data_IF_649703605520
#
_entry.id   IF_649703605520
#
_cell.length_a   1.000
_cell.length_b   1.000
_cell.length_c   1.000
_cell.angle_alpha   90.00
_cell.angle_beta   90.00
_cell.angle_gamma   90.00
#
_symmetry.space_group_name_H-M   'P 1'
#
loop_
_entity.id
_entity.type
_entity.pdbx_description
1 polymer ?
#
# COMPACT_ATOMS: atom_id res chain seq x y z
N UNK A 1 19.67 13.70 95.74
CA UNK A 1 19.67 12.18 96.58
C UNK A 1 19.82 11.37 95.29
N UNK A 2 20.46 9.92 95.06
CA UNK A 2 20.55 9.20 94.58
C UNK A 2 20.03 8.69 92.96
N UNK A 3 20.51 8.90 92.14
CA UNK A 3 20.65 7.78 90.96
C UNK A 3 20.04 6.62 91.05
N UNK A 4 20.09 5.37 90.20
CA UNK A 4 20.64 5.35 88.58
C UNK A 4 19.48 4.25 87.77
N UNK A 5 19.55 4.06 86.66
CA UNK A 5 19.76 2.70 85.85
C UNK A 5 18.41 2.64 85.29
N UNK A 6 18.17 2.70 83.83
CA UNK A 6 18.76 1.71 82.73
C UNK A 6 18.89 1.78 81.34
N UNK A 7 20.45 1.16 80.78
CA UNK A 7 20.48 0.87 79.59
C UNK A 7 19.86 -0.01 78.74
N UNK A 8 18.95 -0.21 77.70
CA UNK A 8 18.60 -1.01 76.79
C UNK A 8 19.13 -0.34 75.42
N UNK A 9 20.49 -1.70 74.95
CA UNK A 9 20.83 -1.85 73.42
C UNK A 9 19.56 -2.38 72.77
N UNK A 10 19.43 -2.25 71.45
CA UNK A 10 19.07 -2.92 70.65
C UNK A 10 19.73 -2.77 69.32
N UNK A 11 20.24 -3.04 68.21
CA UNK A 11 19.82 -3.22 67.14
C UNK A 11 19.52 -2.46 65.53
N UNK A 12 20.64 -2.51 65.01
CA UNK A 12 20.16 -2.13 63.53
C UNK A 12 19.73 -3.33 62.89
N UNK A 13 18.76 -3.02 62.32
CA UNK A 13 18.41 -4.02 61.45
C UNK A 13 18.14 -3.70 59.79
N UNK A 14 18.42 -4.71 58.84
CA UNK A 14 18.59 -4.56 57.65
C UNK A 14 17.58 -3.97 56.78
N UNK A 15 17.48 -3.25 55.97
CA UNK A 15 15.97 -2.96 55.65
C UNK A 15 16.15 -1.95 54.19
N UNK A 16 17.66 -1.84 54.22
CA UNK A 16 17.79 -0.44 52.89
C UNK A 16 18.59 -1.20 51.70
N UNK A 17 19.49 -2.28 51.99
CA UNK A 17 19.89 -3.15 50.68
C UNK A 17 19.36 -4.06 50.01
N UNK A 18 17.88 -4.53 49.85
CA UNK A 18 17.40 -5.33 49.33
C UNK A 18 16.84 -4.95 48.29
N UNK A 19 15.93 -3.42 48.77
CA UNK A 19 15.03 -2.26 47.27
C UNK A 19 16.45 -1.91 46.53
N UNK A 20 17.47 -1.46 46.99
CA UNK A 20 18.50 -0.88 46.64
C UNK A 20 19.34 -1.81 45.22
N UNK A 21 19.46 -3.67 45.73
CA UNK A 21 19.84 -4.33 44.92
C UNK A 21 18.75 -4.99 44.09
N UNK A 22 17.14 -4.66 44.32
CA UNK A 22 16.35 -4.86 43.55
C UNK A 22 16.72 -4.52 41.84
N UNK A 23 16.42 -2.79 42.55
CA UNK A 23 16.28 -1.48 41.31
C UNK A 23 17.59 -1.67 40.68
N UNK A 24 19.09 -2.31 41.31
CA UNK A 24 20.20 -2.19 40.24
C UNK A 24 19.98 -3.26 39.44
N UNK A 25 19.48 -4.70 39.77
CA UNK A 25 19.04 -5.66 38.88
C UNK A 25 18.36 -5.20 37.59
N UNK A 26 17.09 -4.68 38.58
CA UNK A 26 16.12 -4.17 37.08
C UNK A 26 17.05 -3.12 36.18
N UNK A 27 17.84 -2.40 36.54
CA UNK A 27 18.70 -1.25 36.01
C UNK A 27 19.46 -2.37 34.99
N UNK A 28 20.27 -3.26 35.37
CA UNK A 28 21.23 -4.25 35.04
C UNK A 28 20.96 -4.07 33.15
N UNK A 29 22.20 -4.09 32.46
CA UNK A 29 22.01 -4.90 31.06
C UNK A 29 21.78 -6.31 30.70
N UNK A 30 21.84 -7.09 31.44
CA UNK A 30 22.10 -8.29 31.76
C UNK A 30 20.41 -8.78 32.07
N UNK A 31 19.30 -8.19 32.80
CA UNK A 31 17.97 -7.93 32.75
C UNK A 31 17.04 -7.69 32.19
N UNK A 32 17.88 -6.60 31.10
CA UNK A 32 17.05 -6.16 29.93
C UNK A 32 16.99 -6.97 28.87
N UNK A 33 18.29 -7.91 28.83
CA UNK A 33 18.64 -9.00 27.62
C UNK A 33 17.79 -10.10 28.15
N UNK A 34 17.70 -10.35 28.91
CA UNK A 34 16.89 -11.60 29.37
C UNK A 34 15.32 -11.40 29.13
N UNK A 35 14.97 -10.17 29.86
CA UNK A 35 13.80 -10.28 29.62
C UNK A 35 14.25 -9.93 27.62
N UNK A 36 14.40 -9.12 27.23
CA UNK A 36 14.63 -9.00 25.92
C UNK A 36 14.13 -10.62 25.34
N UNK A 37 15.21 -11.29 25.70
CA UNK A 37 15.38 -13.12 25.12
C UNK A 37 13.88 -13.28 25.18
N UNK A 38 13.24 -13.16 26.57
CA UNK A 38 12.17 -14.25 27.34
C UNK A 38 11.16 -13.22 25.66
N UNK A 39 11.26 -11.88 25.97
CA UNK A 39 10.33 -11.65 25.09
C UNK A 39 10.02 -11.36 23.58
N UNK A 40 11.45 -12.08 22.83
CA UNK A 40 11.74 -12.32 21.88
C UNK A 40 11.32 -13.95 21.63
N UNK A 41 11.38 -15.15 22.57
CA UNK A 41 11.16 -16.30 22.34
C UNK A 41 9.82 -16.42 22.51
N UNK A 42 9.17 -15.90 23.46
CA UNK A 42 7.47 -15.87 23.64
C UNK A 42 6.70 -15.26 21.99
N UNK A 43 7.39 -14.51 21.45
CA UNK A 43 7.14 -13.96 20.25
C UNK A 43 7.58 -14.80 18.99
N UNK A 44 8.96 -15.36 19.26
CA UNK A 44 8.78 -16.51 18.51
C UNK A 44 7.84 -17.61 18.80
N UNK A 45 7.37 -18.17 19.52
CA UNK A 45 6.15 -19.08 20.13
C UNK A 45 4.95 -19.05 19.49
N UNK A 46 4.97 -17.55 20.06
CA UNK A 46 3.01 -16.88 19.90
C UNK A 46 3.02 -16.92 18.28
N UNK A 47 3.94 -16.22 17.56
CA UNK A 47 3.94 -16.13 16.15
C UNK A 47 4.25 -17.16 15.31
N UNK A 48 5.30 -18.42 15.75
CA UNK A 48 5.40 -19.18 14.73
C UNK A 48 5.68 -20.55 15.54
N UNK A 49 4.23 -21.54 15.08
CA UNK A 49 4.20 -22.50 16.26
C UNK A 49 4.91 -23.64 15.20
N UNK A 50 6.01 -23.47 16.19
CA UNK A 50 7.56 -24.74 16.02
C UNK A 50 7.31 -25.63 16.10
N UNK A 51 5.98 -26.35 16.72
CA UNK A 51 5.87 -27.60 16.79
C UNK A 51 6.17 -28.55 15.76
N UNK A 52 5.47 -28.22 14.50
CA UNK A 52 5.19 -29.01 13.30
C UNK A 52 6.58 -29.01 12.34
N UNK A 53 7.97 -28.90 12.61
CA UNK A 53 8.82 -28.72 11.81
C UNK A 53 9.24 -29.88 11.57
N UNK A 54 9.33 -31.16 12.27
CA UNK A 54 9.77 -32.47 12.65
C UNK A 54 8.52 -33.32 12.06
N UNK A 55 8.52 -34.17 11.10
CA UNK A 55 8.28 -35.46 10.00
C UNK A 55 8.43 -34.95 8.65
N UNK A 56 8.43 -36.74 8.34
CA UNK A 56 9.25 -36.52 6.51
C UNK A 56 8.30 -37.34 5.99
N UNK A 57 8.00 -36.18 5.08
CA UNK A 57 6.89 -36.55 4.23
C UNK A 57 7.41 -36.11 2.46
N UNK A 58 8.86 -36.15 1.97
CA UNK A 58 9.61 -36.14 1.02
C UNK A 58 8.84 -36.85 -0.34
N UNK A 59 8.34 -38.11 0.33
CA UNK A 59 7.61 -39.15 -1.19
C UNK A 59 6.18 -39.22 -1.56
N UNK A 60 5.47 -38.43 -0.64
CA UNK A 60 4.58 -38.25 -0.95
C UNK A 60 4.13 -37.22 -2.33
N UNK A 61 4.69 -36.36 -1.86
CA UNK A 61 5.05 -34.52 -2.46
C UNK A 61 5.63 -35.15 -4.25
N UNK A 62 6.68 -36.18 -4.45
CA UNK A 62 7.20 -36.73 -5.68
C UNK A 62 6.50 -37.36 -6.33
N UNK A 63 5.42 -37.92 -5.60
CA UNK A 63 4.36 -38.64 -6.55
C UNK A 63 3.17 -38.02 -7.84
N UNK A 64 3.46 -36.65 -7.20
CA UNK A 64 1.75 -35.67 -7.87
C UNK A 64 2.59 -35.00 -8.95
N UNK A 65 3.64 -35.20 -9.30
CA UNK A 65 4.59 -34.56 -10.26
C UNK A 65 4.62 -35.63 -11.62
N UNK A 66 4.10 -36.68 -11.69
CA UNK A 66 3.88 -37.73 -12.51
C UNK A 66 2.31 -37.83 -13.43
N UNK A 67 1.84 -36.80 -14.14
CA UNK A 67 0.86 -36.75 -14.98
C UNK A 67 1.07 -35.33 -16.19
N UNK A 68 2.37 -35.37 -17.14
CA UNK A 68 2.20 -34.44 -17.95
C UNK A 68 2.72 -35.34 -19.46
N UNK A 69 1.45 -35.60 -19.59
CA UNK A 69 0.67 -36.45 -20.83
C UNK A 69 -0.97 -35.93 -21.50
N UNK A 70 -0.52 -35.42 -22.44
CA UNK A 70 -2.16 -35.14 -23.24
C UNK A 70 -2.44 -33.41 -23.67
N UNK A 71 -2.05 -32.82 -23.68
CA UNK A 71 -2.51 -31.55 -24.43
C UNK A 71 -1.82 -31.23 -25.29
N UNK A 72 -1.56 -32.00 -26.94
CA UNK A 72 -1.06 -31.29 -28.08
C UNK A 72 -1.90 -31.82 -29.21
N UNK A 73 -2.78 -31.21 -29.07
CA UNK A 73 -4.57 -31.52 -30.61
C UNK A 73 -5.54 -30.36 -30.04
N UNK A 74 -5.52 -29.43 -30.42
CA UNK A 74 -7.17 -28.48 -31.30
C UNK A 74 -6.29 -26.68 -31.26
N UNK A 75 -5.29 -26.83 -32.05
CA UNK A 75 -5.65 -25.89 -33.47
C UNK A 75 -6.56 -25.96 -34.41
N UNK A 76 -6.84 -24.58 -34.46
CA UNK A 76 -7.78 -24.38 -35.57
C UNK A 76 -9.00 -24.79 -35.63
N UNK A 77 -10.40 -23.83 -35.81
CA UNK A 77 -11.34 -23.67 -36.26
C UNK A 77 -11.90 -22.00 -35.61
N UNK A 78 -12.34 -21.23 -37.25
CA UNK A 78 -13.12 -19.97 -36.71
C UNK A 78 -14.29 -20.45 -36.61
N UNK A 79 -14.96 -20.11 -35.07
CA UNK A 79 -16.26 -19.66 -35.50
C UNK A 79 -16.69 -18.52 -35.60
N UNK A 80 -17.32 -18.43 -36.31
CA UNK A 80 -18.14 -16.49 -36.89
C UNK A 80 -19.29 -16.66 -36.58
N UNK A 81 -19.83 -16.44 -35.32
CA UNK A 81 -21.13 -16.05 -34.41
C UNK A 81 -21.49 -14.39 -34.44
N UNK A 82 -22.32 -14.20 -34.80
CA UNK A 82 -22.85 -12.97 -34.64
C UNK A 82 -23.11 -12.14 -33.01
N UNK A 83 -22.44 -11.58 -32.54
CA UNK A 83 -22.88 -10.69 -31.23
C UNK A 83 -24.37 -10.83 -31.19
N UNK A 84 -25.11 -11.46 -30.83
CA UNK A 84 -26.47 -10.10 -30.38
C UNK A 84 -26.09 -9.76 -28.91
N UNK A 85 -26.63 -8.42 -29.23
CA UNK A 85 -27.04 -7.77 -28.24
C UNK A 85 -27.19 -7.56 -26.89
N UNK A 86 -26.42 -8.38 -26.01
CA UNK A 86 -26.17 -8.01 -24.53
C UNK A 86 -26.22 -6.58 -23.99
N UNK A 87 -26.73 -5.42 -23.24
CA UNK A 87 -27.25 -4.58 -23.18
C UNK A 87 -26.31 -4.28 -22.03
N UNK A 88 -24.44 -3.72 -22.18
CA UNK A 88 -23.81 -3.51 -21.52
C UNK A 88 -24.05 -1.78 -21.51
N UNK A 89 -24.10 -1.81 -19.85
CA UNK A 89 -24.53 -0.10 -19.63
C UNK A 89 -23.20 0.61 -19.82
N UNK A 90 -22.95 1.10 -21.56
CA UNK A 90 -21.67 1.60 -21.60
C UNK A 90 -21.27 2.43 -21.08
N UNK A 91 -19.92 2.53 -20.65
CA UNK A 91 -19.64 3.96 -20.05
C UNK A 91 -19.22 4.53 -21.15
N UNK A 92 -19.98 5.67 -21.31
CA UNK A 92 -19.87 6.37 -22.91
C UNK A 92 -19.22 7.57 -23.36
N UNK A 93 -17.86 7.35 -22.49
CA UNK A 93 -16.70 8.22 -22.06
C UNK A 93 -15.06 8.16 -21.95
N UNK A 94 -15.39 6.71 -21.90
CA UNK A 94 -13.44 5.91 -21.93
C UNK A 94 -12.86 6.41 -23.28
N UNK A 95 -12.21 7.45 -22.41
CA UNK A 95 -10.58 7.97 -23.40
C UNK A 95 -10.17 7.15 -24.19
N UNK A 96 -10.06 7.62 -25.72
CA UNK A 96 -9.66 6.85 -26.79
C UNK A 96 -8.28 6.20 -26.49
N UNK A 97 -7.33 6.73 -25.81
CA UNK A 97 -5.97 6.85 -25.40
C UNK A 97 -5.84 5.07 -24.60
N UNK A 98 -7.20 5.36 -24.22
CA UNK A 98 -7.40 4.31 -23.21
C UNK A 98 -8.04 2.89 -23.78
N UNK A 99 -8.55 3.25 -24.98
CA UNK A 99 -9.10 2.20 -25.48
C UNK A 99 -7.95 1.62 -26.88
N UNK A 100 -7.57 2.37 -27.33
CA UNK A 100 -6.69 1.98 -28.74
C UNK A 100 -5.48 1.50 -28.26
N UNK A 101 -5.45 1.01 -27.00
CA UNK A 101 -3.97 0.40 -26.77
C UNK A 101 -3.98 -1.17 -27.06
N UNK A 102 -5.03 -1.53 -27.64
CA UNK A 102 -5.13 -3.09 -28.03
C UNK A 102 -4.15 -2.95 -29.45
N UNK A 103 -4.20 -2.18 -29.60
CA UNK A 103 -3.68 -1.92 -31.20
C UNK A 103 -1.98 -1.87 -31.47
N UNK A 104 -1.36 -1.27 -29.77
CA UNK A 104 -0.09 -1.18 -29.83
C UNK A 104 1.00 -1.99 -29.07
N UNK A 105 0.42 -3.33 -29.17
CA UNK A 105 1.24 -4.89 -28.81
C UNK A 105 2.10 -4.94 -29.86
N UNK A 106 1.53 -4.80 -30.99
CA UNK A 106 1.73 -5.26 -32.48
C UNK A 106 3.11 -4.16 -32.92
N UNK A 107 3.32 -2.85 -32.52
CA UNK A 107 4.10 -1.74 -33.03
C UNK A 107 5.30 -1.94 -32.16
N UNK A 108 6.43 -2.79 -32.37
CA UNK A 108 7.80 -2.92 -32.00
C UNK A 108 8.40 -1.75 -31.53
N UNK A 109 8.52 -1.78 -29.87
CA UNK A 109 9.04 -0.95 -29.55
C UNK A 109 9.68 0.52 -29.84
N UNK A 110 9.79 1.68 -30.47
CA UNK A 110 10.60 2.48 -31.02
C UNK A 110 10.90 2.90 -29.44
N UNK A 111 12.20 3.01 -29.62
CA UNK A 111 12.77 3.48 -28.31
C UNK A 111 12.40 3.84 -26.96
N UNK A 112 12.81 2.79 -26.09
CA UNK A 112 12.41 3.06 -24.69
C UNK A 112 12.42 4.11 -23.81
N UNK A 113 12.12 4.42 -23.17
CA UNK A 113 12.56 5.06 -22.03
C UNK A 113 13.84 4.80 -21.04
N UNK A 114 15.15 5.89 -21.19
CA UNK A 114 16.25 6.09 -20.27
C UNK A 114 15.81 5.15 -19.08
N UNK A 115 16.44 4.13 -18.17
CA UNK A 115 16.09 3.49 -16.68
C UNK A 115 16.15 4.99 -15.85
N UNK A 116 17.33 5.51 -16.10
CA UNK A 116 16.95 7.07 -14.96
C UNK A 116 16.40 7.76 -16.25
N UNK A 117 15.55 8.49 -15.75
CA UNK A 117 14.56 9.91 -16.39
C UNK A 117 15.52 11.12 -15.92
N UNK A 118 15.90 11.48 -17.59
CA UNK A 118 16.86 12.36 -17.43
C UNK A 118 16.62 14.33 -17.47
N UNK A 119 15.06 14.38 -16.97
CA UNK A 119 14.54 15.07 -16.88
C UNK A 119 14.52 15.55 -14.49
N UNK A 120 14.79 14.63 -14.01
CA UNK A 120 14.63 14.73 -12.74
C UNK A 120 15.35 15.83 -11.98
N UNK A 121 15.17 16.61 -10.91
CA UNK A 121 15.24 18.04 -10.50
C UNK A 121 15.81 17.36 -8.95
N UNK A 122 15.22 16.29 -8.38
CA UNK A 122 15.27 15.99 -7.07
C UNK A 122 14.70 16.87 -5.98
N UNK A 123 14.90 17.61 -5.48
CA UNK A 123 13.78 18.48 -4.00
C UNK A 123 12.77 19.42 -5.33
N UNK A 124 11.44 18.69 -5.25
CA UNK A 124 9.81 20.48 -5.69
C UNK A 124 9.32 20.40 -4.07
N UNK A 125 9.42 21.95 -4.61
CA UNK A 125 8.77 22.64 -3.04
C UNK A 125 7.09 21.96 -3.46
N UNK A 126 6.63 21.99 -2.54
CA UNK A 126 5.37 21.51 -2.22
C UNK A 126 4.46 23.02 -2.45
N UNK A 127 3.47 23.58 -3.90
CA UNK A 127 2.56 24.27 -3.59
C UNK A 127 1.46 24.04 -2.80
N UNK A 128 0.89 24.71 -1.96
CA UNK A 128 -0.19 25.20 -1.16
C UNK A 128 -1.43 25.53 -1.15
N UNK A 129 -0.53 26.79 -2.11
CA UNK A 129 -1.82 27.95 -2.73
C UNK A 129 -2.46 27.18 -4.18
N UNK A 130 -3.29 26.02 -3.92
CA UNK A 130 -3.75 25.91 -5.36
C UNK A 130 -5.31 26.00 -5.34
N UNK A 131 -5.87 27.10 -5.79
CA UNK A 131 -7.33 27.57 -5.68
C UNK A 131 -8.12 26.59 -6.41
N UNK A 132 -8.18 26.43 -7.24
CA UNK A 132 -8.92 25.43 -8.34
C UNK A 132 -8.00 24.68 -9.24
N UNK A 133 -8.76 23.40 -9.57
CA UNK A 133 -7.56 22.61 -10.47
C UNK A 133 -8.70 22.95 -12.08
N UNK A 134 -9.35 23.26 -12.45
CA UNK A 134 -9.79 24.12 -13.41
C UNK A 134 -9.00 24.93 -14.09
N UNK A 135 -8.16 25.91 -13.05
CA UNK A 135 -7.44 27.08 -13.21
C UNK A 135 -6.29 26.87 -13.55
N UNK A 136 -5.67 25.37 -13.22
CA UNK A 136 -4.07 24.56 -13.41
C UNK A 136 -4.47 23.59 -14.16
N UNK A 137 -5.44 22.92 -14.61
CA UNK A 137 -5.30 22.22 -15.92
C UNK A 137 -4.15 22.64 -17.31
N UNK A 138 -4.47 24.04 -17.77
CA UNK A 138 -3.25 24.83 -18.63
C UNK A 138 -2.08 24.70 -18.22
N UNK A 139 -1.62 24.56 -17.08
CA UNK A 139 -0.19 23.98 -16.59
C UNK A 139 0.01 22.76 -17.03
N UNK A 140 -0.33 21.92 -17.17
CA UNK A 140 -0.89 20.27 -17.23
C UNK A 140 -1.11 19.61 -19.06
N UNK A 141 -0.61 20.70 -20.06
CA UNK A 141 -1.26 20.31 -21.04
C UNK A 141 -0.89 18.56 -21.92
N UNK A 142 -0.14 18.06 -21.87
CA UNK A 142 0.50 16.87 -22.05
C UNK A 142 -0.40 15.57 -21.07
N UNK A 143 -1.41 15.69 -20.43
CA UNK A 143 -1.69 15.06 -18.87
C UNK A 143 -3.49 15.18 -19.73
N UNK A 144 -3.29 13.90 -20.34
CA UNK A 144 -4.49 13.56 -21.18
C UNK A 144 -5.99 13.36 -19.99
N UNK A 145 -7.66 13.49 -20.72
CA UNK A 145 -8.47 13.30 -20.27
C UNK A 145 -8.56 11.64 -18.98
N UNK A 146 -8.65 11.62 -18.13
CA UNK A 146 -8.90 10.78 -16.95
C UNK A 146 -7.42 11.26 -16.28
N UNK A 147 -6.76 11.61 -16.39
CA UNK A 147 -5.54 12.12 -15.70
C UNK A 147 -4.30 11.42 -15.92
N UNK A 148 -4.15 10.97 -17.49
CA UNK A 148 -3.20 9.71 -18.04
C UNK A 148 -2.12 10.57 -18.18
N UNK A 149 -0.54 10.46 -18.31
CA UNK A 149 0.20 11.00 -19.07
C UNK A 149 1.22 9.18 -19.54
N UNK A 150 1.75 9.42 -20.90
CA UNK A 150 2.70 9.34 -21.82
C UNK A 150 3.96 10.37 -22.04
N UNK A 151 4.83 9.90 -21.84
CA UNK A 151 6.08 9.93 -23.09
C UNK A 151 6.23 10.56 -23.92
N UNK A 152 6.10 11.66 -24.70
CA UNK A 152 5.58 11.60 -25.68
C UNK A 152 7.35 11.19 -26.97
N UNK A 153 8.40 11.46 -26.19
CA UNK A 153 9.61 10.73 -27.11
C UNK A 153 10.41 9.88 -27.01
N UNK A 154 9.51 8.56 -25.88
CA UNK A 154 9.86 7.36 -25.92
C UNK A 154 9.16 6.69 -25.47
N UNK A 155 8.97 5.30 -25.58
CA UNK A 155 7.93 4.16 -24.53
C UNK A 155 8.14 4.21 -23.41
N UNK A 156 7.64 4.04 -22.09
CA UNK A 156 7.68 3.91 -20.82
C UNK A 156 7.72 2.82 -20.62
N UNK A 157 8.44 2.70 -19.55
CA UNK A 157 9.08 1.15 -19.58
C UNK A 157 7.99 0.55 -18.08
N UNK A 158 7.14 1.49 -18.04
CA UNK A 158 6.09 1.40 -15.84
C UNK A 158 4.90 1.70 -16.58
N UNK A 159 4.24 1.18 -16.84
CA UNK A 159 2.47 1.39 -16.65
C UNK A 159 2.01 1.86 -15.44
N UNK A 160 1.20 2.52 -14.66
CA UNK A 160 1.56 2.45 -13.51
C UNK A 160 0.30 3.58 -12.99
N UNK A 161 -0.97 2.93 -12.27
CA UNK A 161 -2.09 3.12 -11.76
C UNK A 161 -1.38 3.83 -10.47
N UNK A 162 -1.81 5.37 -10.04
CA UNK A 162 -1.54 6.07 -8.53
C UNK A 162 -3.42 5.59 -8.41
N UNK A 163 -3.56 5.19 -7.37
CA UNK A 163 -4.57 4.69 -6.26
C UNK A 163 -4.87 5.09 -4.85
N UNK A 164 -5.81 6.29 -5.02
CA UNK A 164 -6.05 7.19 -4.41
C UNK A 164 -7.31 6.98 -3.32
N UNK A 165 -6.92 6.75 -1.84
CA UNK A 165 -8.95 6.63 -1.77
C UNK A 165 -9.18 7.54 -1.06
N UNK A 166 -10.76 8.30 -1.07
CA UNK A 166 -10.99 9.52 -0.73
C UNK A 166 -12.57 9.40 0.12
N UNK A 167 -12.43 10.81 0.32
CA UNK A 167 -14.07 10.67 1.28
C UNK A 167 -13.60 12.71 1.50
N UNK A 168 -14.59 13.49 1.53
CA UNK A 168 -14.38 14.86 1.56
C UNK A 168 -13.41 15.48 2.08
N UNK A 169 -11.97 15.09 1.10
CA UNK A 169 -11.14 16.01 1.49
C UNK A 169 -10.10 17.08 0.15
N UNK A 170 -11.39 17.47 0.02
CA UNK A 170 -11.28 18.66 -1.58
C UNK A 170 -9.80 19.37 -1.27
N UNK A 171 -9.99 20.37 -0.16
CA UNK A 171 -8.79 20.74 -0.09
C UNK A 171 -7.60 20.35 0.04
N UNK A 172 -7.19 18.70 0.43
CA UNK A 172 -6.32 17.61 0.13
C UNK A 172 -6.52 17.62 -1.82
N UNK A 173 -7.21 17.29 -1.64
CA UNK A 173 -7.38 16.81 -3.25
C UNK A 173 -6.63 17.87 -4.67
N UNK A 174 -6.78 19.13 -4.22
CA UNK A 174 -6.47 20.20 -5.32
C UNK A 174 -5.01 20.29 -5.03
N UNK A 175 -4.24 20.51 -3.86
CA UNK A 175 -2.85 20.79 -3.52
C UNK A 175 -2.46 19.46 -3.83
N UNK A 176 -2.92 17.99 -3.56
CA UNK A 176 -2.09 16.76 -3.90
C UNK A 176 -2.31 16.58 -5.48
N UNK A 177 -3.44 16.83 -6.24
CA UNK A 177 -3.11 16.85 -7.67
C UNK A 177 -2.21 17.34 -8.67
N UNK A 178 -2.52 18.94 -8.27
CA UNK A 178 -1.09 19.86 -8.81
C UNK A 178 -0.14 19.05 -8.70
N UNK A 179 0.29 19.23 -7.50
CA UNK A 179 2.20 18.74 -6.80
C UNK A 179 2.51 17.01 -7.39
N UNK A 180 1.52 15.74 -7.65
CA UNK A 180 1.62 14.80 -7.99
C UNK A 180 1.88 15.04 -9.77
N UNK A 181 1.37 15.19 -10.46
CA UNK A 181 1.94 15.92 -12.28
C UNK A 181 3.00 16.15 -12.36
N UNK A 182 3.40 17.08 -11.21
CA UNK A 182 4.74 17.95 -11.04
C UNK A 182 5.95 17.34 -11.11
N UNK A 183 5.62 16.02 -10.57
CA UNK A 183 6.49 15.06 -9.96
C UNK A 183 6.79 13.84 -10.86
N UNK A 184 5.25 13.31 -11.30
CA UNK A 184 5.15 11.91 -12.39
C UNK A 184 5.89 12.27 -13.52
N UNK A 185 5.26 13.30 -14.67
CA UNK A 185 5.25 13.46 -15.37
C UNK A 185 7.06 13.49 -15.82
N UNK A 186 7.82 14.50 -15.32
CA UNK A 186 9.54 14.04 -14.96
C UNK A 186 10.24 12.89 -15.48
N UNK A 187 9.24 11.58 -14.55
CA UNK A 187 9.83 10.37 -13.74
C UNK A 187 10.02 9.49 -15.65
N UNK A 188 9.32 9.98 -16.91
CA UNK A 188 8.51 9.28 -17.62
C UNK A 188 8.35 8.13 -17.68
N UNK A 189 7.62 8.14 -16.59
CA UNK A 189 6.10 6.57 -16.63
C UNK A 189 5.09 7.26 -17.40
N UNK A 190 4.65 6.31 -17.94
CA UNK A 190 3.32 5.83 -18.30
C UNK A 190 2.27 5.40 -16.70
N UNK A 191 1.17 7.02 -16.75
CA UNK A 191 0.74 6.81 -15.69
C UNK A 191 -0.35 7.25 -15.65
N UNK A 192 -1.62 6.78 -14.56
CA UNK A 192 -2.92 7.25 -14.60
C UNK A 192 -3.35 7.27 -13.31
N UNK A 193 -4.12 8.63 -12.61
CA UNK A 193 -4.41 8.89 -11.46
C UNK A 193 -5.67 8.81 -11.12
N UNK A 194 -6.11 7.83 -10.42
CA UNK A 194 -7.54 7.19 -9.69
C UNK A 194 -7.99 7.99 -8.29
N UNK A 195 -9.05 8.65 -8.46
CA UNK A 195 -9.74 9.00 -7.04
C UNK A 195 -10.59 8.30 -6.61
N UNK A 196 -10.53 7.22 -5.74
CA UNK A 196 -11.48 6.33 -5.31
C UNK A 196 -12.51 6.68 -4.45
N UNK A 197 -13.51 7.41 -4.27
CA UNK A 197 -14.39 7.91 -3.65
C UNK A 197 -15.32 6.67 -3.04
N UNK A 198 -15.65 6.63 -1.52
CA UNK A 198 -16.56 6.26 -1.05
C UNK A 198 -17.43 7.29 -0.97
N UNK A 199 -18.70 6.75 -1.36
CA UNK A 199 -20.34 7.40 -1.14
C UNK A 199 -21.04 6.68 -0.12
N UNK A 200 -20.92 6.23 0.43
CA UNK A 200 -21.43 5.18 1.64
C UNK A 200 -21.48 6.23 2.86
N UNK A 201 -22.31 5.97 4.06
CA UNK A 201 -22.25 6.66 4.66
C UNK A 201 -21.55 5.76 6.33
N UNK A 202 -20.94 4.50 5.98
CA UNK A 202 -20.10 3.65 6.96
C UNK A 202 -18.54 4.40 7.19
N UNK A 203 -18.24 3.55 7.96
CA UNK A 203 -16.73 3.97 8.54
C UNK A 203 -15.88 4.17 7.48
N UNK A 204 -15.12 5.48 7.18
CA UNK A 204 -14.13 5.13 6.28
C UNK A 204 -13.22 4.05 6.03
N UNK A 205 -13.38 3.07 4.76
CA UNK A 205 -12.31 1.93 4.23
C UNK A 205 -11.16 2.18 3.58
N UNK A 206 -10.24 2.54 3.72
CA UNK A 206 -9.01 2.87 2.97
C UNK A 206 -8.60 1.49 2.15
N UNK A 207 -8.24 0.09 2.84
CA UNK A 207 -7.99 -0.77 1.92
C UNK A 207 -9.22 -1.22 0.80
N UNK A 208 -10.14 -1.42 1.46
CA UNK A 208 -11.50 -1.47 0.35
C UNK A 208 -11.34 -0.86 -1.20
N UNK A 209 -11.01 0.59 -1.05
CA UNK A 209 -11.31 1.59 -1.75
C UNK A 209 -9.92 1.07 -2.70
N UNK A 210 -8.94 1.12 -2.20
CA UNK A 210 -7.50 0.14 -2.89
C UNK A 210 -7.66 -0.65 -3.66
N UNK A 211 -8.22 -1.99 -2.85
CA UNK A 211 -8.96 -2.99 -3.92
C UNK A 211 -9.99 -2.85 -5.21
N UNK A 212 -10.95 -1.12 -4.81
CA UNK A 212 -11.76 -1.29 -5.92
C UNK A 212 -10.82 -0.25 -6.73
N UNK A 213 -10.08 0.68 -6.61
CA UNK A 213 -9.45 1.58 -7.85
C UNK A 213 -8.53 0.58 -8.45
N UNK A 214 -7.89 -0.59 -7.86
CA UNK A 214 -7.29 -1.85 -8.33
C UNK A 214 -8.02 -2.39 -9.55
N UNK A 215 -8.96 -2.86 -9.68
CA UNK A 215 -9.95 -3.42 -10.37
C UNK A 215 -10.58 -2.51 -11.05
N UNK A 216 -10.94 -1.58 -10.97
CA UNK A 216 -11.67 -0.82 -11.83
C UNK A 216 -10.05 0.36 -12.95
N UNK A 217 -9.30 0.28 -12.10
CA UNK A 217 -8.09 0.83 -13.04
C UNK A 217 -7.47 -0.03 -14.13
N UNK A 218 -7.66 -1.23 -13.42
CA UNK A 218 -7.03 -2.56 -14.08
C UNK A 218 -8.05 -3.24 -16.03
N UNK A 219 -9.72 -2.73 -15.72
CA UNK A 219 -10.71 -2.75 -16.26
C UNK A 219 -10.34 -1.56 -17.47
N UNK A 220 -9.85 -0.75 -17.03
CA UNK A 220 -9.74 0.54 -18.14
C UNK A 220 -8.39 0.13 -18.73
N UNK A 221 -7.17 -0.05 -18.05
CA UNK A 221 -5.74 -0.18 -18.62
C UNK A 221 -5.10 -1.13 -18.37
N UNK A 222 -4.04 -1.85 -18.69
CA UNK A 222 -3.08 -2.79 -18.43
C UNK A 222 -2.08 -2.40 -17.76
N UNK A 223 -2.17 -1.69 -17.18
CA UNK A 223 -1.19 -1.12 -15.33
C UNK A 223 -0.65 -2.82 -15.40
N UNK A 224 0.74 -2.59 -15.16
CA UNK A 224 1.44 -3.53 -14.14
C UNK A 224 2.12 -3.09 -13.23
N UNK A 225 1.76 -1.86 -12.34
CA UNK A 225 2.35 -1.32 -11.28
C UNK A 225 1.13 -0.63 -10.82
N UNK A 226 0.93 -0.88 -9.17
CA UNK A 226 0.05 -0.15 -8.12
C UNK A 226 0.55 1.26 -7.36
N UNK A 227 0.28 2.23 -7.01
CA UNK A 227 0.38 2.92 -6.08
C UNK A 227 -0.34 2.99 -5.39
N UNK A 228 -0.38 2.74 -4.09
CA UNK A 228 -1.72 2.74 -3.06
C UNK A 228 -1.15 4.18 -2.21
N UNK A 229 -2.08 5.12 -2.54
CA UNK A 229 -1.48 6.69 -2.06
C UNK A 229 -2.24 7.65 -1.03
N UNK A 230 -2.08 8.20 -0.09
CA UNK A 230 -2.91 8.60 1.01
C UNK A 230 -3.23 10.25 0.27
N UNK A 231 -4.22 10.67 -0.04
CA UNK A 231 -4.22 11.91 -0.23
C UNK A 231 -3.27 12.54 0.41
N UNK A 232 -3.11 12.88 1.61
CA UNK A 232 -2.55 13.76 2.28
C UNK A 232 -0.87 13.66 3.04
N UNK A 233 0.23 13.00 2.01
CA UNK A 233 1.00 12.56 1.73
C UNK A 233 1.33 13.76 0.02
N UNK A 234 2.29 14.08 0.48
CA UNK A 234 2.59 15.03 -1.28
C UNK A 234 3.99 14.69 -0.89
N UNK A 235 4.82 13.51 -2.28
CA UNK A 235 6.02 13.63 -3.22
C UNK A 235 6.72 15.12 -2.54
N UNK A 236 8.14 15.25 -2.27
CA UNK A 236 8.88 16.77 -2.64
C UNK A 236 10.45 16.18 -3.15
N UNK A 237 10.55 14.90 -3.77
CA UNK A 237 11.98 14.52 -4.42
C UNK A 237 11.37 13.51 -5.48
N UNK A 238 11.60 13.99 -6.83
CA UNK A 238 11.44 13.29 -8.18
C UNK A 238 12.31 12.51 -8.09
N UNK A 239 13.35 12.03 -7.73
CA UNK A 239 13.74 11.09 -7.58
C UNK A 239 13.51 9.82 -6.62
N UNK A 240 12.48 9.83 -6.04
CA UNK A 240 11.46 8.66 -5.53
C UNK A 240 10.46 7.72 -6.74
N UNK A 241 11.14 7.82 -7.34
CA UNK A 241 10.54 7.13 -9.15
C UNK A 241 9.18 6.49 -8.95
N UNK A 242 7.99 6.39 -9.06
CA UNK A 242 6.66 5.98 -9.02
C UNK A 242 6.85 5.06 -9.73
N UNK A 243 7.51 3.58 -9.60
CA UNK A 243 7.35 2.48 -9.79
C UNK A 243 7.71 1.36 -9.06
N UNK A 244 7.17 0.04 -9.55
CA UNK A 244 7.47 -1.32 -8.81
C UNK A 244 8.48 -1.96 -9.17
N UNK A 245 9.10 -1.81 -8.05
CA UNK A 245 10.48 -3.50 -8.10
C UNK A 245 10.14 -4.67 -8.37
N UNK A 246 10.37 -5.33 -8.60
CA UNK A 246 10.37 -7.12 -8.26
C UNK A 246 9.93 -7.35 -6.99
N UNK A 247 9.90 -6.49 -5.90
CA UNK A 247 9.42 -6.57 -4.41
C UNK A 247 8.94 -5.52 -4.18
N UNK A 248 7.95 -5.37 -2.74
CA UNK A 248 6.96 -4.50 -2.91
C UNK A 248 8.01 -3.57 -2.20
N UNK A 249 7.81 -2.37 -1.97
CA UNK A 249 8.25 -1.08 -1.99
C UNK A 249 7.21 0.03 -1.53
N UNK A 250 7.95 0.19 0.14
CA UNK A 250 7.15 1.48 0.91
C UNK A 250 7.86 2.75 0.36
N UNK A 251 7.35 3.52 0.38
CA UNK A 251 7.52 4.76 -0.55
C UNK A 251 7.65 6.35 0.21
N UNK A 252 6.88 6.38 1.33
CA UNK A 252 7.25 7.38 2.18
C UNK A 252 7.88 7.40 3.38
N UNK A 253 8.80 7.34 3.18
CA UNK A 253 10.08 6.86 4.40
C UNK A 253 10.42 8.12 5.33
N UNK A 254 10.41 9.43 4.60
CA UNK A 254 10.52 10.79 5.70
C UNK A 254 9.54 11.59 5.19
N UNK A 255 8.68 11.99 6.38
CA UNK A 255 7.38 13.00 6.47
C UNK A 255 8.05 14.02 6.99
N UNK A 256 7.77 15.49 6.52
CA UNK A 256 8.25 16.43 7.12
C UNK A 256 9.87 16.38 8.07
N UNK A 257 10.14 16.07 7.72
CA UNK A 257 11.78 15.66 8.31
C UNK A 257 11.42 14.59 9.50
N UNK A 258 10.42 13.87 9.59
CA UNK A 258 10.80 12.81 10.45
C UNK A 258 10.76 11.13 9.98
N UNK A 259 10.92 10.47 10.84
CA UNK A 259 10.36 8.87 10.13
C UNK A 259 9.29 8.95 10.02
N UNK A 260 8.63 8.74 8.59
CA UNK A 260 7.65 8.05 7.72
C UNK A 260 7.71 6.15 8.55
N UNK A 261 9.03 5.79 8.96
CA UNK A 261 9.09 4.33 9.44
C UNK A 261 8.91 4.30 10.69
N UNK A 262 7.97 3.84 11.66
CA UNK A 262 8.30 3.96 12.84
C UNK A 262 8.50 2.62 13.82
N UNK A 263 8.17 1.48 12.69
CA UNK A 263 8.43 0.26 12.26
C UNK A 263 8.77 -0.36 11.30
N UNK A 264 10.06 -1.42 11.12
CA UNK A 264 10.57 -2.15 10.25
C UNK A 264 9.43 -2.64 9.43
N UNK A 265 8.01 -2.90 10.17
CA UNK A 265 6.92 -3.74 8.92
C UNK A 265 6.15 -2.45 8.41
N UNK A 266 5.99 -0.92 8.34
CA UNK A 266 4.98 -0.18 8.24
C UNK A 266 5.23 -0.47 6.84
N UNK A 267 4.09 -0.12 6.21
CA UNK A 267 3.46 -0.41 4.77
C UNK A 267 2.37 1.00 4.38
N UNK A 268 2.40 1.61 5.36
CA UNK A 268 1.04 2.45 5.38
C UNK A 268 2.00 3.38 4.50
N UNK A 269 0.73 4.79 4.77
CA UNK A 269 1.06 6.23 3.93
C UNK A 269 0.99 5.86 2.13
N UNK A 270 2.15 5.17 1.57
CA UNK A 270 2.73 5.40 0.60
C UNK A 270 3.30 4.36 0.18
N UNK A 271 3.01 2.97 -0.80
CA UNK A 271 3.18 1.61 -1.17
C UNK A 271 3.20 1.64 -2.45
N UNK A 272 4.06 0.85 -3.37
CA UNK A 272 3.83 -0.05 -4.60
C UNK A 272 4.02 -1.20 -4.66
N UNK A 273 3.23 -1.92 -5.33
CA UNK A 273 3.20 -3.64 -5.82
C UNK A 273 2.57 -3.77 -7.40
N UNK A 274 3.60 -4.56 -7.83
CA UNK A 274 3.27 -5.07 -9.19
C UNK A 274 1.60 -5.91 -9.30
N UNK A 275 1.09 -5.90 -10.50
CA UNK A 275 0.20 -6.53 -10.69
C UNK A 275 0.00 -8.40 -10.29
N UNK A 276 0.95 -8.78 -10.37
CA UNK A 276 0.91 -10.25 -10.02
C UNK A 276 1.40 -9.94 -7.97
N UNK A 277 2.04 -9.38 -7.46
CA UNK A 277 1.95 -9.58 -6.13
C UNK A 277 -0.05 -9.14 -5.55
N UNK A 278 -0.23 -8.52 -5.86
CA UNK A 278 -1.60 -7.94 -5.75
C UNK A 278 -2.37 -9.25 -6.20
N UNK A 279 -2.34 -10.28 -6.81
CA UNK A 279 -3.18 -11.19 -7.03
C UNK A 279 -2.89 -11.99 -6.24
N UNK A 280 -1.52 -12.29 -6.07
CA UNK A 280 -0.83 -13.55 -5.26
C UNK A 280 -1.03 -13.16 -3.65
N UNK A 281 -1.53 -12.57 -2.94
CA UNK A 281 -1.74 -11.69 -1.95
C UNK A 281 -3.68 -11.34 -1.86
N UNK A 282 -3.94 -11.99 -3.06
CA UNK A 282 -5.49 -11.09 -3.01
C UNK A 282 -5.88 -10.20 -2.40
N UNK A 283 -4.77 -9.11 -2.72
CA UNK A 283 -4.91 -7.32 -2.27
C UNK A 283 -5.28 -7.24 -1.16
N UNK A 284 -6.26 -5.90 -0.57
CA UNK A 284 -6.24 -6.29 0.75
C UNK A 284 -7.66 -6.72 1.14
N UNK A 285 -7.07 -6.25 2.30
CA UNK A 285 -8.02 -7.03 3.99
C UNK A 285 -9.42 -5.94 3.29
N UNK A 286 -10.87 -6.67 3.37
CA UNK A 286 -11.88 -5.22 3.27
C UNK A 286 -13.15 -5.44 4.31
N UNK A 287 -12.53 -5.31 5.54
CA UNK A 287 -12.84 -5.78 6.90
C UNK A 287 -12.45 -4.66 7.57
N UNK A 288 -11.56 -3.56 7.16
CA UNK A 288 -10.90 -2.86 8.22
C UNK A 288 -11.47 -1.84 8.23
N UNK A 289 -12.46 -1.17 8.91
CA UNK A 289 -14.00 -0.09 8.52
C UNK A 289 -13.51 0.77 10.26
N UNK A 290 -12.44 2.14 9.56
CA UNK A 290 -12.03 2.81 10.45
C UNK A 290 -10.57 2.64 10.19
N UNK A 291 -9.94 3.27 10.94
CA UNK A 291 -8.32 3.75 10.72
C UNK A 291 -7.68 2.60 11.59
N UNK A 292 -6.76 1.86 10.74
CA UNK A 292 -5.53 0.98 11.47
C UNK A 292 -5.73 -0.12 11.34
N UNK A 293 -4.55 -0.75 10.78
CA UNK A 293 -4.10 -2.52 10.62
C UNK A 293 -4.14 -2.85 9.82
N UNK A 294 -4.62 -2.23 8.19
CA UNK A 294 -4.70 -2.43 6.79
C UNK A 294 -3.32 -2.95 6.54
N UNK A 295 -2.89 -1.89 6.32
CA UNK A 295 -1.18 -1.37 6.23
C UNK A 295 -0.67 -3.35 6.85
N UNK A 296 -0.76 -3.21 8.22
CA UNK A 296 -0.34 -4.20 8.90
C UNK A 296 -0.42 -5.60 8.17
N UNK A 297 -1.94 -5.72 7.72
CA UNK A 297 -2.16 -7.41 7.09
C UNK A 297 -1.94 -7.64 5.59
N UNK A 298 -1.49 -6.14 5.21
CA UNK A 298 -0.74 -6.32 4.23
C UNK A 298 0.99 -6.88 4.59
N UNK A 299 1.45 -6.29 5.00
CA UNK A 299 2.48 -6.51 5.49
C UNK A 299 2.91 -7.96 5.80
N UNK A 300 1.76 -9.02 6.40
CA UNK A 300 1.63 -10.15 6.46
C UNK A 300 1.47 -10.74 5.61
N UNK A 301 0.67 -10.65 4.61
CA UNK A 301 -0.04 -11.51 3.52
C UNK A 301 1.58 -11.53 2.56
N UNK A 302 2.59 -10.07 2.52
CA UNK A 302 3.68 -9.97 1.54
C UNK A 302 4.55 -11.09 2.05
N UNK A 303 4.95 -11.39 3.46
CA UNK A 303 5.69 -12.21 3.87
C UNK A 303 5.25 -13.04 3.61
N UNK A 304 4.01 -13.54 3.71
CA UNK A 304 3.82 -14.63 3.83
C UNK A 304 4.02 -15.81 2.66
N UNK A 305 4.28 -15.14 1.60
CA UNK A 305 4.61 -15.23 0.16
C UNK A 305 6.11 -14.91 0.21
N UNK A 306 6.83 -14.76 1.51
CA UNK A 306 8.60 -14.22 1.22
C UNK A 306 8.90 -13.73 0.67
N UNK A 307 7.90 -12.19 0.51
CA UNK A 307 8.23 -11.05 0.20
C UNK A 307 9.27 -10.41 0.87
N UNK A 308 10.04 -9.32 1.15
CA UNK A 308 10.85 -8.14 1.48
C UNK A 308 10.45 -7.10 1.18
N UNK A 309 10.03 -6.00 2.27
CA UNK A 309 9.86 -4.27 1.88
C UNK A 309 11.06 -4.09 1.69
N UNK A 310 11.24 -3.05 0.32
CA UNK A 310 11.71 -2.37 -0.18
C UNK A 310 11.66 -0.63 -0.20
N UNK A 311 12.63 -0.20 0.25
CA UNK A 311 12.84 1.80 0.75
C UNK A 311 13.65 2.19 -0.02
N UNK A 312 13.76 3.52 -0.60
CA UNK A 312 14.71 4.02 -0.74
C UNK A 312 15.41 4.78 0.24
N UNK A 313 16.71 5.40 -0.45
CA UNK A 313 17.01 6.12 0.77
C UNK A 313 16.24 7.11 1.23
N UNK A 314 16.42 7.31 2.89
CA UNK A 314 15.36 8.45 3.60
C UNK A 314 15.57 10.00 2.90
N UNK A 315 17.01 10.56 2.55
CA UNK A 315 17.03 11.69 1.69
C UNK A 315 16.31 11.83 0.43
N UNK A 316 15.99 11.11 -0.31
CA UNK A 316 15.02 11.03 -1.84
C UNK A 316 13.90 10.34 -1.41
N UNK A 317 13.16 9.82 -0.16
CA UNK A 317 12.06 8.99 -0.24
C UNK A 317 11.19 10.41 0.46
N UNK A 318 11.11 11.17 0.26
CA UNK A 318 10.81 12.88 1.26
C UNK A 318 9.32 12.81 0.36
N UNK A 319 8.17 13.36 1.94
CA UNK A 319 7.01 13.79 1.23
C UNK A 319 6.69 14.87 2.52
N UNK A 320 5.77 15.73 2.43
CA UNK A 320 5.10 16.75 2.85
C UNK A 320 3.96 15.79 3.00
N UNK A 321 3.31 16.37 4.79
CA UNK A 321 2.48 15.88 5.16
C UNK A 321 1.18 17.09 4.92
N UNK A 322 0.08 17.21 4.46
CA UNK A 322 -1.23 17.88 4.34
C UNK A 322 -2.05 17.60 6.02
N UNK A 323 -2.05 18.94 6.29
CA UNK A 323 -2.60 19.12 8.07
C UNK A 323 -4.10 18.65 7.89
N UNK A 324 -4.13 17.62 9.05
CA UNK A 324 -5.55 16.65 8.84
C UNK A 324 -6.10 16.49 10.29
N UNK A 325 -7.19 16.49 10.61
CA UNK A 325 -7.48 16.08 12.06
C UNK A 325 -7.60 14.31 11.56
N UNK A 326 -6.84 13.74 12.91
CA UNK A 326 -6.72 12.03 13.27
C UNK A 326 -8.46 11.36 12.66
N UNK A 327 -8.15 10.67 12.05
CA UNK A 327 -9.13 9.44 12.11
C UNK A 327 -9.34 8.74 13.18
N UNK A 328 -10.93 8.42 13.82
CA UNK A 328 -11.38 7.57 14.67
C UNK A 328 -10.73 5.75 14.27
N UNK A 329 -9.91 5.43 15.30
CA UNK A 329 -9.39 4.35 15.35
C UNK A 329 -10.10 2.98 15.13
N UNK A 330 -10.16 2.45 14.48
CA UNK A 330 -10.88 0.82 14.49
C UNK A 330 -10.67 0.16 15.75
N UNK A 331 -11.34 0.12 16.63
CA UNK A 331 -11.53 -0.86 18.13
C UNK A 331 -11.30 -2.16 17.65
N UNK A 332 -11.46 -2.86 16.60
CA UNK A 332 -11.31 -4.44 16.38
C UNK A 332 -10.72 -4.41 15.77
N UNK A 333 -9.33 -3.68 15.42
CA UNK A 333 -8.46 -4.08 14.48
C UNK A 333 -7.04 -4.87 14.36
N UNK A 334 -6.53 -4.63 16.08
CA UNK A 334 -6.25 -6.04 16.13
C UNK A 334 -6.48 -7.40 16.81
N UNK A 335 -7.74 -7.48 16.64
CA UNK A 335 -8.62 -8.90 17.03
C UNK A 335 -8.65 -9.46 15.20
N UNK A 336 -8.94 -7.99 14.72
CA UNK A 336 -8.94 -8.59 12.54
C UNK A 336 -7.61 -8.95 12.20
N UNK A 337 -6.39 -8.10 13.12
CA UNK A 337 -5.24 -8.27 12.73
C UNK A 337 -4.53 -9.76 12.85
N UNK A 338 -4.87 -10.22 14.55
CA UNK A 338 -4.30 -11.86 14.33
C UNK A 338 -4.72 -12.28 14.07
N UNK A 339 -6.21 -12.59 13.05
CA UNK A 339 -6.77 -13.69 12.30
C UNK A 339 -6.30 -13.57 10.97
N UNK A 340 -5.77 -12.63 10.59
CA UNK A 340 -5.27 -12.13 9.01
C UNK A 340 -5.05 -13.28 8.47
N UNK A 341 -4.09 -14.52 8.99
CA UNK A 341 -3.74 -15.75 8.04
C UNK A 341 -5.18 -16.60 8.15
N UNK A 342 -5.91 -16.96 8.73
CA UNK A 342 -7.19 -17.26 8.30
C UNK A 342 -7.75 -16.76 7.51
N UNK A 343 -8.13 -15.70 7.40
CA UNK A 343 -9.13 -14.63 6.59
C UNK A 343 -8.32 -14.09 5.13
N UNK A 344 -6.87 -14.36 4.80
CA UNK A 344 -6.28 -13.83 3.83
C UNK A 344 -6.78 -14.45 2.32
N UNK A 345 -7.04 -15.66 2.29
CA UNK A 345 -8.01 -16.33 1.25
C UNK A 345 -9.44 -16.01 0.58
N UNK A 346 -10.18 -15.56 1.81
CA UNK A 346 -10.94 -15.42 1.56
C UNK A 346 -11.95 -13.94 1.77
N UNK A 347 -10.56 -13.21 2.72
CA UNK A 347 -11.25 -11.84 2.52
C UNK A 347 -10.22 -11.14 1.36
N UNK A 348 -10.64 -10.93 0.52
CA UNK A 348 -9.82 -10.02 -0.50
C UNK A 348 -9.75 -9.24 -1.82
N UNK A 349 -9.41 -9.55 -2.85
CA UNK A 349 -9.98 -9.41 -3.98
C UNK A 349 -11.00 -9.68 -5.15
N UNK A 350 -10.71 -11.16 -4.20
CA UNK A 350 -11.62 -11.99 -4.70
C UNK A 350 -13.05 -12.27 -3.92
N UNK A 351 -13.16 -11.19 -3.02
CA UNK A 351 -14.77 -11.62 -1.97
C UNK A 351 -14.88 -9.44 -1.59
N UNK A 352 -14.41 -8.60 -2.85
CA UNK A 352 -14.63 -7.36 -2.74
C UNK A 352 -15.91 -6.71 -3.10
N UNK A 353 -17.12 -6.52 -2.51
CA UNK A 353 -18.56 -6.21 -2.73
C UNK A 353 -18.40 -4.41 -2.75
N UNK A 354 -18.97 -4.20 -3.86
CA UNK A 354 -18.78 -3.01 -4.27
C UNK A 354 -20.30 -2.49 -5.07
N UNK A 355 -20.36 -1.16 -5.31
CA UNK A 355 -21.08 -0.52 -6.33
C UNK A 355 -20.71 0.68 -7.37
N UNK A 356 -20.49 0.37 -8.51
CA UNK A 356 -19.74 1.78 -8.77
C UNK A 356 -21.11 2.67 -8.94
N UNK A 357 -21.56 4.18 -8.24
CA UNK A 357 -22.55 4.92 -8.74
C UNK A 357 -22.20 5.53 -9.50
N UNK A 358 -20.71 6.15 -9.76
CA UNK A 358 -20.39 7.13 -10.40
C UNK A 358 -19.20 7.46 -11.25
N UNK A 359 -18.82 7.59 -12.45
CA UNK A 359 -17.18 7.28 -12.57
C UNK A 359 -17.22 8.40 -13.80
N UNK A 360 -16.03 9.61 -13.62
CA UNK A 360 -16.21 10.86 -14.32
C UNK A 360 -14.66 11.30 -14.64
N UNK A 361 -13.88 10.78 -15.83
CA UNK A 361 -12.47 11.19 -16.70
C UNK A 361 -12.32 12.83 -16.49
N UNK A 362 -12.20 13.55 -15.55
CA UNK A 362 -11.43 14.61 -15.11
C UNK A 362 -10.28 14.88 -15.86
N UNK A 363 -9.84 16.32 -15.90
CA UNK A 363 -8.85 16.42 -16.73
C UNK A 363 -7.28 15.99 -16.26
N UNK A 364 -6.91 15.59 -15.46
CA UNK A 364 -5.99 15.80 -14.30
C UNK A 364 -6.37 14.41 -13.37
N UNK A 365 -7.70 13.79 -13.43
CA UNK A 365 -7.83 12.35 -13.00
C UNK A 365 -8.64 11.46 -13.39
N UNK A 366 -9.41 10.53 -13.17
CA UNK A 366 -10.19 10.00 -13.05
C UNK A 366 -11.04 9.77 -11.76
N UNK A 367 -12.42 10.21 -11.45
CA UNK A 367 -13.09 10.04 -10.13
C UNK A 367 -13.77 8.55 -10.73
N UNK A 368 -13.76 8.24 -9.18
CA UNK A 368 -14.87 7.16 -9.06
C UNK A 368 -15.68 6.90 -8.11
N UNK A 369 -16.60 7.40 -8.03
CA UNK A 369 -17.74 7.00 -6.70
C UNK A 369 -17.91 5.69 -6.88
N UNK A 370 -17.51 4.80 -5.29
CA UNK A 370 -18.06 3.60 -5.07
C UNK A 370 -18.81 3.67 -4.11
N UNK A 371 -19.86 2.87 -3.87
CA UNK A 371 -20.53 2.12 -2.73
C UNK A 371 -20.42 0.92 -1.79
N UNK A 372 -19.56 0.87 -0.49
CA UNK A 372 -19.23 -0.24 0.21
C UNK A 372 -20.35 -0.66 0.48
N UNK A 373 -21.38 -1.18 0.28
CA UNK A 373 -22.32 -1.42 1.55
C UNK A 373 -22.37 -2.75 0.29
N UNK A 374 -22.38 -3.58 1.00
CA UNK A 374 -22.89 -5.48 1.12
C UNK A 374 -24.32 -5.10 0.08
N UNK A 375 -24.48 -5.38 -1.57
CA UNK A 375 -26.01 -5.73 -1.76
C UNK A 375 -25.94 -7.09 -2.02
#
# INVERSE_FOLDING_TARGET
MKVPVVSTINSTVQGSGILAALLAVVRSSYFKLAVGCVLAYVMMNVCFDVSGIYGPDLKTVLRRFSLADNISEAAAKPHNENPTNNKTRGISDVPEDVVSDSNRSYLSAQKLCPIIPPNLVGYIPTKMDVQSLDDVEGEFPDVMLGGHFRPKECTSRHRVAILIPYRNRAEHLKIFIYNIHRVLARQQIDYGVFVIEQGDNKEFNRAKLLNIGYLESTALYDYQCFVFHDIDLVPVDDRNVYTCPQKPRHMSVTIDSHSGVPYYLMFGGVSALSKELMLRVNGYSNIYWGWGGEDDDMTFRLKHINQTILRRPGNIARYTSLKHTKSKKNPARFGILNKWRERYKTDGLNSVKYKIMDMAFKKLYTWILADLREQ
#
